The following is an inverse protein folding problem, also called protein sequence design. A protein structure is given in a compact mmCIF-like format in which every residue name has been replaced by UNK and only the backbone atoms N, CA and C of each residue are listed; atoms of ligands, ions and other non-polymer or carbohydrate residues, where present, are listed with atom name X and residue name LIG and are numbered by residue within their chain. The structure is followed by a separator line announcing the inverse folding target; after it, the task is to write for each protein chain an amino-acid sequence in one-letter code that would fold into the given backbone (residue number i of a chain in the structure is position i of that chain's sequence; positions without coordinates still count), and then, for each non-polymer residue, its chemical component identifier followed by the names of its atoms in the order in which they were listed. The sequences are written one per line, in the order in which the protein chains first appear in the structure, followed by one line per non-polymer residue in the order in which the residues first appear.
data_IF_439048577311
#
_entry.id   IF_439048577311
#
_cell.length_a   1.000
_cell.length_b   1.000
_cell.length_c   1.000
_cell.angle_alpha   90.00
_cell.angle_beta   90.00
_cell.angle_gamma   90.00
#
_symmetry.space_group_name_H-M   'P 1'
#
loop_
_entity.id
_entity.type
_entity.pdbx_description
1 polymer ?
#
# COMPACT_ATOMS: atom_id res chain seq x y z
N UNK A 1 5.27 26.78 12.70
CA UNK A 1 3.94 27.26 11.90
C UNK A 1 4.99 28.53 11.79
N UNK A 2 5.67 29.25 12.53
CA UNK A 2 6.40 30.72 11.47
C UNK A 2 7.68 30.00 11.10
N UNK A 3 7.88 28.87 11.10
CA UNK A 3 9.12 28.66 9.92
C UNK A 3 8.41 27.62 8.14
N UNK A 4 7.20 27.46 8.11
CA UNK A 4 7.06 27.18 7.18
C UNK A 4 6.21 28.02 6.06
N UNK A 5 6.11 29.13 6.38
CA UNK A 5 5.57 30.06 5.44
C UNK A 5 4.40 30.04 4.43
N UNK A 6 4.26 29.38 3.33
CA UNK A 6 3.64 29.67 2.41
C UNK A 6 2.97 28.04 2.61
N UNK A 7 3.60 26.65 3.13
CA UNK A 7 3.62 25.51 2.73
C UNK A 7 1.98 24.83 3.27
N UNK A 8 1.41 24.29 2.71
CA UNK A 8 0.26 23.65 2.93
C UNK A 8 0.19 22.74 3.54
N UNK A 9 -0.10 22.76 5.22
CA UNK A 9 -0.06 21.56 5.61
C UNK A 9 -1.17 20.39 5.82
N UNK A 10 -1.09 19.22 6.10
CA UNK A 10 -1.71 18.42 6.76
C UNK A 10 -2.20 18.18 8.23
N UNK A 11 -3.19 18.28 8.60
CA UNK A 11 -2.95 18.11 10.47
C UNK A 11 -3.76 16.87 10.30
N UNK A 12 -3.27 15.73 11.34
CA UNK A 12 -4.26 14.33 11.85
C UNK A 12 -4.31 14.04 12.86
N UNK A 13 -5.29 13.46 13.48
CA UNK A 13 -5.08 13.10 14.55
C UNK A 13 -3.86 11.54 14.41
N UNK A 14 -3.26 11.59 16.08
CA UNK A 14 -2.79 11.38 16.34
C UNK A 14 -2.94 9.06 16.26
N UNK A 15 -3.23 8.73 15.69
CA UNK A 15 -3.24 7.05 16.00
C UNK A 15 -2.09 6.84 16.81
N UNK A 16 -2.96 6.32 18.55
CA UNK A 16 -2.17 4.96 18.97
C UNK A 16 -2.54 3.96 18.33
N UNK A 17 -1.55 3.15 18.79
CA UNK A 17 -1.46 1.80 18.13
C UNK A 17 -0.57 0.44 18.66
N UNK A 18 -1.20 -0.67 18.62
CA UNK A 18 -0.48 -1.68 19.52
C UNK A 18 0.35 -2.01 18.20
N UNK A 19 -0.13 -2.61 17.18
CA UNK A 19 0.34 -2.81 15.54
C UNK A 19 0.98 -2.10 14.61
N UNK A 20 1.83 -1.97 13.80
CA UNK A 20 1.94 -1.50 12.41
C UNK A 20 2.37 -1.72 10.63
N UNK A 21 1.77 -2.05 10.10
CA UNK A 21 2.06 -2.90 8.91
C UNK A 21 2.62 -1.84 8.13
N UNK A 22 3.75 -2.16 7.27
CA UNK A 22 4.06 -1.76 5.99
C UNK A 22 4.05 -2.73 4.77
N UNK A 23 2.87 -2.35 3.39
CA UNK A 23 2.25 -3.39 2.80
C UNK A 23 3.24 -2.51 1.50
N UNK A 24 3.86 -3.68 0.37
CA UNK A 24 3.57 -3.65 -0.89
C UNK A 24 2.46 -4.13 -0.97
N UNK A 25 2.06 -3.16 -2.36
CA UNK A 25 0.95 -4.28 -3.88
C UNK A 25 1.38 -3.84 -4.61
N UNK A 26 1.76 -5.20 -5.51
CA UNK A 26 2.59 -4.84 -6.85
C UNK A 26 1.35 -5.40 -8.05
N UNK A 27 0.54 -5.07 -8.96
CA UNK A 27 -0.27 -5.43 -10.08
C UNK A 27 -1.40 -5.33 -9.17
N UNK A 28 -2.22 -4.69 -8.01
CA UNK A 28 -3.27 -4.42 -7.45
C UNK A 28 -4.05 -6.32 -7.00
N UNK A 29 -2.74 -6.89 -7.08
CA UNK A 29 -3.05 -8.57 -7.00
C UNK A 29 -2.36 -8.99 -5.81
N UNK A 30 -1.08 -8.92 -5.94
CA UNK A 30 0.09 -9.07 -4.75
C UNK A 30 0.41 -8.28 -3.70
N UNK A 31 0.25 -8.91 -2.61
CA UNK A 31 0.16 -7.98 -1.36
C UNK A 31 1.33 -8.96 -0.68
N UNK A 32 2.35 -8.00 0.02
CA UNK A 32 3.76 -8.61 0.76
C UNK A 32 3.23 -7.49 2.33
N UNK A 33 3.18 -7.96 3.55
CA UNK A 33 2.30 -7.53 4.77
C UNK A 33 4.12 -7.45 5.25
N UNK A 34 4.31 -6.39 5.94
CA UNK A 34 5.88 -6.22 6.50
C UNK A 34 5.36 -5.56 8.14
N UNK A 35 5.42 -6.26 9.19
CA UNK A 35 5.71 -5.60 10.47
C UNK A 35 6.72 -4.34 10.23
N UNK A 36 6.43 -3.21 11.07
CA UNK A 36 7.12 -2.01 10.73
C UNK A 36 7.02 -1.09 11.66
N UNK A 37 8.11 -1.00 12.68
CA UNK A 37 7.74 -0.32 13.68
C UNK A 37 8.11 1.36 13.26
N UNK A 38 7.57 1.95 12.69
CA UNK A 38 8.11 3.33 12.30
C UNK A 38 8.63 4.46 13.34
N UNK A 39 8.80 4.06 14.63
CA UNK A 39 9.09 4.78 16.51
C UNK A 39 10.80 4.09 16.36
N UNK A 40 11.13 3.43 15.57
CA UNK A 40 12.14 2.72 15.68
C UNK A 40 13.47 3.57 14.80
N UNK A 41 14.41 3.59 14.79
CA UNK A 41 15.50 4.26 13.77
C UNK A 41 15.75 3.36 12.57
N UNK A 42 15.26 3.99 11.33
CA UNK A 42 15.23 4.00 10.00
C UNK A 42 15.25 2.09 9.63
N UNK A 43 16.42 1.75 9.93
CA UNK A 43 17.77 0.76 9.92
C UNK A 43 17.15 -0.50 10.89
N UNK A 44 16.16 -0.27 11.69
CA UNK A 44 15.46 -1.00 12.63
C UNK A 44 13.96 -1.24 12.46
N UNK A 45 13.42 -0.55 11.86
CA UNK A 45 11.95 -0.44 11.43
C UNK A 45 11.22 -1.55 10.96
N UNK A 46 12.05 -2.75 10.09
CA UNK A 46 11.42 -4.00 10.02
C UNK A 46 11.64 -5.25 10.58
N UNK A 47 12.64 -4.86 11.81
CA UNK A 47 12.86 -5.09 13.30
C UNK A 47 11.33 -5.63 14.12
N UNK A 48 10.67 -5.96 14.01
CA UNK A 48 9.94 -6.32 15.36
C UNK A 48 9.55 -7.71 16.04
N UNK A 49 9.12 -7.63 16.67
CA UNK A 49 8.43 -8.96 17.96
C UNK A 49 7.02 -9.17 17.54
N UNK A 50 6.09 -8.36 16.53
CA UNK A 50 4.72 -8.53 16.72
C UNK A 50 4.35 -10.03 16.13
N UNK A 51 3.19 -10.39 16.63
CA UNK A 51 2.43 -11.57 16.19
C UNK A 51 1.27 -11.16 15.98
N UNK A 52 0.44 -10.88 14.77
CA UNK A 52 -0.30 -10.49 14.38
C UNK A 52 -1.03 -11.85 14.14
N UNK A 53 -2.24 -11.72 14.44
CA UNK A 53 -3.48 -13.04 14.39
C UNK A 53 -3.63 -12.59 13.03
N UNK A 54 -4.06 -14.16 12.49
CA UNK A 54 -4.54 -14.10 11.31
C UNK A 54 -5.69 -13.81 10.87
N UNK A 55 -6.90 -13.24 11.33
CA UNK A 55 -7.78 -12.39 10.96
C UNK A 55 -7.12 -10.95 10.96
N UNK A 56 -6.27 -10.57 11.26
CA UNK A 56 -5.84 -8.91 11.13
C UNK A 56 -4.96 -8.86 9.56
N UNK A 57 -3.98 -9.82 9.73
CA UNK A 57 -3.57 -9.90 8.35
C UNK A 57 -4.34 -9.81 7.49
N UNK A 58 -5.63 -10.37 7.50
CA UNK A 58 -6.52 -11.33 6.19
C UNK A 58 -7.08 -9.47 6.13
N UNK A 59 -7.59 -8.71 7.22
CA UNK A 59 -8.25 -7.43 7.12
C UNK A 59 -6.95 -6.06 6.28
N UNK A 60 -6.15 -6.47 6.61
CA UNK A 60 -4.85 -5.45 6.12
C UNK A 60 -4.64 -6.31 4.51
N UNK A 61 -4.57 -6.89 4.44
CA UNK A 61 -4.59 -7.42 3.12
C UNK A 61 -5.62 -7.03 2.29
N UNK A 62 -7.27 -7.03 2.65
CA UNK A 62 -8.17 -6.67 2.12
C UNK A 62 -7.76 -5.34 2.13
N UNK A 63 -7.82 -4.46 2.85
CA UNK A 63 -7.42 -3.05 2.58
C UNK A 63 -6.24 -2.75 1.72
N UNK A 64 -5.26 -3.24 1.80
CA UNK A 64 -4.26 -2.48 0.90
C UNK A 64 -5.15 -3.39 -0.58
N UNK A 65 -5.48 -3.95 -0.86
CA UNK A 65 -6.07 -4.41 -2.21
C UNK A 65 -7.04 -3.31 -2.69
N UNK A 66 -8.12 -3.08 -1.51
CA UNK A 66 -9.08 -2.22 -2.20
C UNK A 66 -8.50 -0.89 -2.37
N UNK A 67 -7.68 -0.44 -1.58
CA UNK A 67 -7.18 0.87 -1.99
C UNK A 67 -6.31 1.16 -3.47
N UNK A 68 -5.60 -0.03 -3.56
CA UNK A 68 -5.03 0.29 -4.60
C UNK A 68 -5.65 -0.05 -6.18
N UNK A 69 -6.85 -1.18 -5.73
CA UNK A 69 -7.53 -1.36 -6.90
C UNK A 69 -8.88 -0.25 -7.28
N UNK A 70 -9.12 0.70 -6.15
CA UNK A 70 -9.54 1.77 -6.35
C UNK A 70 -8.91 3.11 -6.56
N UNK A 71 -8.06 3.09 -6.10
CA UNK A 71 -6.91 4.34 -6.23
C UNK A 71 -6.03 4.26 -8.06
N UNK A 72 -6.35 2.96 -8.06
CA UNK A 72 -5.69 2.22 -9.37
C UNK A 72 -4.00 2.22 -9.50
N UNK A 73 -3.26 2.40 -8.25
CA UNK A 73 -1.59 1.94 -8.42
C UNK A 73 -1.41 0.39 -8.50
N UNK A 74 -0.88 0.55 -9.65
CA UNK A 74 0.11 -1.07 -9.98
C UNK A 74 1.10 -0.89 -9.23
N UNK A 75 1.55 0.06 -8.36
CA UNK A 75 2.78 -0.63 -7.48
C UNK A 75 2.41 1.02 -6.42
N UNK A 76 2.67 0.47 -5.04
CA UNK A 76 2.47 0.94 -3.99
C UNK A 76 2.79 0.65 -2.63
N UNK A 77 3.00 1.25 -2.17
CA UNK A 77 3.28 0.71 -0.11
C UNK A 77 2.04 1.72 0.41
N UNK A 78 1.34 1.12 1.18
CA UNK A 78 -0.04 1.15 2.12
C UNK A 78 0.69 0.94 3.31
N UNK A 79 0.41 1.63 4.65
CA UNK A 79 1.01 1.79 5.77
C UNK A 79 -0.51 1.67 6.81
N UNK A 80 -0.47 0.27 7.92
CA UNK A 80 -1.71 0.34 8.59
C UNK A 80 -1.77 0.68 9.86
N UNK A 81 -1.61 1.29 10.81
CA UNK A 81 -1.97 1.49 12.45
C UNK A 81 -3.08 0.54 12.67
N UNK A 82 -3.05 -0.70 14.11
CA UNK A 82 -3.87 -1.16 14.63
C UNK A 82 -4.20 -0.56 15.49
N UNK A 83 -5.59 -0.02 16.08
CA UNK A 83 -6.17 0.23 16.84
C UNK A 83 -7.75 -0.50 17.50
N UNK A 84 -7.25 -0.79 18.23
CA UNK A 84 -8.60 -1.71 18.89
C UNK A 84 -9.10 -3.04 17.81
N UNK A 85 -8.02 -3.83 17.44
CA UNK A 85 -8.31 -4.52 16.45
C UNK A 85 -8.88 -3.86 14.59
N UNK A 86 -8.88 -2.50 14.63
CA UNK A 86 -9.02 -1.83 13.23
C UNK A 86 -7.75 -1.51 12.66
N UNK A 87 -7.99 -1.76 11.32
CA UNK A 87 -6.54 -1.07 10.80
C UNK A 87 -7.36 -0.45 10.11
N UNK A 88 -6.20 1.19 10.60
CA UNK A 88 -6.52 2.66 10.32
C UNK A 88 -5.07 2.87 9.03
N UNK A 89 -5.91 2.92 7.58
CA UNK A 89 -4.97 3.66 7.01
C UNK A 89 -3.85 4.70 7.36
N UNK A 90 -2.49 4.90 7.29
CA UNK A 90 -1.72 6.01 7.46
C UNK A 90 -0.96 6.85 6.55
N UNK A 91 -0.64 6.02 5.69
CA UNK A 91 -0.22 6.04 4.40
C UNK A 91 -0.62 5.40 3.25
N UNK A 92 -0.69 5.91 2.07
CA UNK A 92 -1.33 4.70 1.20
C UNK A 92 -1.05 5.81 -0.14
N UNK A 93 -0.43 6.61 -0.55
CA UNK A 93 -0.10 7.56 -1.65
C UNK A 93 1.38 7.48 -1.96
N UNK A 94 2.32 6.19 -1.86
CA UNK A 94 3.70 6.18 -1.90
C UNK A 94 3.89 4.99 -3.49
N UNK A 95 3.32 5.81 -4.66
CA UNK A 95 3.48 4.95 -6.01
C UNK A 95 5.00 4.12 -6.40
N UNK A 96 6.24 4.94 -6.10
CA UNK A 96 7.41 4.66 -6.11
C UNK A 96 8.18 3.90 -4.98
N UNK A 97 7.54 3.03 -4.28
CA UNK A 97 7.98 2.90 -2.89
C UNK A 97 9.86 2.38 -2.99
N UNK A 98 11.06 2.68 -2.22
CA UNK A 98 11.77 2.24 -2.52
C UNK A 98 12.02 0.34 -1.83
N UNK A 99 12.83 -0.29 -2.08
CA UNK A 99 12.71 -1.83 -1.69
C UNK A 99 14.32 -1.82 -1.53
N UNK A 100 15.38 -1.57 -0.96
CA UNK A 100 16.99 -1.65 -1.34
C UNK A 100 16.60 -2.66 0.06
N UNK A 101 17.83 -3.73 -0.62
CA UNK A 101 17.76 -5.25 0.41
C UNK A 101 18.03 -4.42 1.67
N UNK A 102 19.01 -3.81 1.64
CA UNK A 102 19.49 -3.12 3.11
C UNK A 102 18.87 -2.33 3.97
N UNK A 103 17.57 -1.62 3.65
CA UNK A 103 16.32 -0.98 4.07
C UNK A 103 15.01 -2.21 5.02
N UNK A 104 14.49 -3.31 3.41
CA UNK A 104 13.99 -4.05 3.88
C UNK A 104 14.25 -5.28 4.03
N UNK A 105 15.08 -5.90 3.90
CA UNK A 105 15.45 -7.42 4.07
C UNK A 105 15.77 -7.89 2.92
N UNK A 106 16.82 -8.92 2.58
CA UNK A 106 16.68 -10.05 1.16
C UNK A 106 15.78 -10.41 0.94
N UNK A 107 14.24 -11.24 2.18
CA UNK A 107 13.63 -11.69 1.68
C UNK A 107 12.06 -10.87 1.22
N UNK A 108 12.45 -9.39 1.41
CA UNK A 108 10.97 -8.93 1.04
C UNK A 108 11.91 -8.31 -0.35
N UNK A 109 12.90 -7.96 -0.55
CA UNK A 109 13.32 -7.19 -1.76
C UNK A 109 13.71 -8.45 -2.71
N UNK A 110 13.99 -9.44 -2.77
CA UNK A 110 13.94 -10.80 -3.79
C UNK A 110 12.47 -10.76 -3.78
N UNK A 111 10.90 -11.26 -3.02
CA UNK A 111 9.75 -10.96 -3.36
C UNK A 111 9.39 -9.79 -3.86
N UNK A 112 10.03 -8.62 -3.54
CA UNK A 112 9.26 -7.56 -5.01
C UNK A 112 9.95 -7.66 -6.32
N UNK A 113 11.65 -7.85 -6.40
CA UNK A 113 11.70 -8.21 -7.61
C UNK A 113 10.94 -8.95 -8.29
N UNK A 114 10.67 -10.28 -7.96
CA UNK A 114 9.79 -11.25 -8.31
C UNK A 114 9.04 -10.61 -8.88
N UNK A 115 8.07 -10.19 -7.99
CA UNK A 115 6.53 -9.43 -8.21
C UNK A 115 6.77 -8.50 -9.33
N UNK A 116 7.13 -7.50 -9.44
CA UNK A 116 7.16 -6.54 -9.78
C UNK A 116 7.97 -7.29 -11.52
N UNK A 117 8.91 -8.24 -11.48
CA UNK A 117 9.26 -8.68 -13.05
C UNK A 117 8.14 -9.28 -13.85
N UNK A 118 7.29 -10.35 -13.09
CA UNK A 118 5.85 -10.83 -13.36
C UNK A 118 5.15 -9.82 -14.02
N UNK A 119 4.93 -8.87 -12.84
CA UNK A 119 3.96 -7.56 -13.48
C UNK A 119 4.36 -7.06 -14.64
N UNK A 120 6.03 -7.17 -15.39
CA UNK A 120 5.93 -6.27 -16.09
C UNK A 120 6.53 -6.92 -17.44
N UNK A 121 6.39 -8.32 -16.88
CA UNK A 121 5.95 -9.81 -18.41
C UNK A 121 4.71 -9.61 -18.48
N UNK A 122 3.69 -9.82 -17.90
CA UNK A 122 2.08 -9.46 -18.12
C UNK A 122 1.33 -8.23 -18.94
N UNK A 123 2.05 -7.35 -18.14
CA UNK A 123 1.59 -5.74 -18.81
C UNK A 123 2.23 -5.94 -20.15
N UNK A 124 3.45 -6.65 -20.15
CA UNK A 124 3.99 -6.49 -21.52
C UNK A 124 3.51 -7.11 -22.91
N UNK A 125 2.66 -8.21 -22.01
CA UNK A 125 2.00 -9.38 -23.24
C UNK A 125 0.50 -8.86 -23.24
N UNK A 126 -0.33 -7.87 -22.42
CA UNK A 126 -1.53 -7.48 -22.16
C UNK A 126 -1.52 -6.32 -23.16
N UNK A 127 -0.27 -5.62 -23.60
CA UNK A 127 -0.42 -4.57 -24.49
C UNK A 127 -0.80 -4.46 -25.49
N UNK A 128 -1.95 -3.61 -25.68
CA UNK A 128 -2.34 -3.54 -27.48
C UNK A 128 -2.16 -2.00 -27.92
N UNK A 129 -1.28 -1.70 -29.03
CA UNK A 129 -0.63 -0.68 -29.85
C UNK A 129 -2.52 -0.03 -30.16
N UNK A 130 -2.30 1.65 -29.78
CA UNK A 130 -3.23 2.27 -30.04
C UNK A 130 -4.47 2.79 -28.88
N UNK A 131 -4.28 1.82 -27.85
CA UNK A 131 -5.21 1.79 -27.22
C UNK A 131 -4.43 2.35 -25.31
N UNK A 132 -5.31 3.18 -24.81
CA UNK A 132 -4.66 3.31 -23.28
C UNK A 132 -4.70 1.77 -22.53
N UNK A 133 -3.19 1.81 -22.35
CA UNK A 133 -3.04 0.59 -21.31
C UNK A 133 -2.70 1.01 -19.60
N UNK A 134 -2.85 2.10 -19.30
CA UNK A 134 -2.97 2.51 -17.73
C UNK A 134 -4.39 1.69 -17.33
N UNK A 135 -3.73 1.94 -16.01
CA UNK A 135 -4.52 1.44 -14.72
C UNK A 135 -5.35 2.57 -14.44
N UNK A 136 -6.56 2.82 -14.93
CA UNK A 136 -7.72 3.53 -14.23
C UNK A 136 -8.57 3.07 -12.86
N UNK A 137 -8.00 3.55 -11.88
CA UNK A 137 -8.64 2.89 -10.27
C UNK A 137 -10.25 2.79 -10.59
N UNK A 138 -10.86 2.01 -9.88
CA UNK A 138 -12.53 1.66 -9.46
C UNK A 138 -13.28 3.26 -9.44
N UNK A 139 -12.41 4.11 -8.59
CA UNK A 139 -13.07 5.53 -7.74
C UNK A 139 -12.87 6.61 -8.86
N UNK A 140 -12.43 6.73 -10.29
CA UNK A 140 -12.47 7.40 -11.46
C UNK A 140 -12.97 6.75 -12.73
N UNK A 141 -12.89 5.02 -11.97
CA UNK A 141 -14.51 4.80 -13.23
C UNK A 141 -15.91 5.00 -13.12
N UNK A 142 -16.15 5.09 -11.65
CA UNK A 142 -17.28 5.03 -11.09
C UNK A 142 -17.67 6.83 -11.44
N UNK A 143 -16.53 7.34 -10.72
CA UNK A 143 -17.09 8.93 -10.55
C UNK A 143 -17.23 9.57 -12.66
N UNK A 144 -16.65 9.18 -13.34
CA UNK A 144 -16.85 9.74 -15.49
C UNK A 144 -17.90 8.87 -15.45
N UNK A 145 -18.49 7.56 -15.01
CA UNK A 145 -19.63 6.81 -14.92
C UNK A 145 -20.65 6.77 -14.62
N UNK A 146 -20.55 8.40 -13.46
CA UNK A 146 -21.94 8.57 -12.55
C UNK A 146 -22.45 7.09 -11.74
N UNK A 147 -21.51 6.50 -11.41
CA UNK A 147 -21.79 5.26 -10.91
C UNK A 147 -21.60 4.99 -9.60
N UNK A 148 -22.49 4.33 -8.66
CA UNK A 148 -22.23 4.41 -7.36
C UNK A 148 -20.81 3.46 -7.30
N UNK A 149 -20.05 3.87 -5.43
CA UNK A 149 -18.97 2.96 -5.35
C UNK A 149 -19.33 1.79 -4.85
N UNK A 150 -19.48 0.41 -5.41
CA UNK A 150 -20.18 -0.63 -4.81
C UNK A 150 -18.66 -1.27 -4.07
N UNK A 151 -18.45 -1.72 -2.86
CA UNK A 151 -17.82 -2.20 -1.78
C UNK A 151 -18.03 -4.00 -2.69
N UNK A 152 -16.10 -4.21 -2.50
CA UNK A 152 -16.54 -6.45 -2.66
C UNK A 152 -16.90 -6.71 -1.57
N UNK A 153 -18.39 -6.43 -1.22
CA UNK A 153 -18.89 -7.38 -0.50
C UNK A 153 -20.48 -7.57 -0.64
N UNK A 154 -20.48 -8.49 -1.01
CA UNK A 154 -21.54 -9.39 -1.17
C UNK A 154 -21.57 -10.38 -0.94
#
# INVERSE_FOLDING_TARGET
YNETGHLVMMLQEEVKFDMYFRCYCIDQRNVRIMPYEPRHPYHLRYQTEWQAPPEILRKVEQGVLTLNQFLGYDLNTVEFAMRDGVPVAIDFCNPAPDAEAASVGQANFEWVVEAVSEMAIRKARMHFSGRNNLSWGKFVHAAVNLRRLSGASD
#
